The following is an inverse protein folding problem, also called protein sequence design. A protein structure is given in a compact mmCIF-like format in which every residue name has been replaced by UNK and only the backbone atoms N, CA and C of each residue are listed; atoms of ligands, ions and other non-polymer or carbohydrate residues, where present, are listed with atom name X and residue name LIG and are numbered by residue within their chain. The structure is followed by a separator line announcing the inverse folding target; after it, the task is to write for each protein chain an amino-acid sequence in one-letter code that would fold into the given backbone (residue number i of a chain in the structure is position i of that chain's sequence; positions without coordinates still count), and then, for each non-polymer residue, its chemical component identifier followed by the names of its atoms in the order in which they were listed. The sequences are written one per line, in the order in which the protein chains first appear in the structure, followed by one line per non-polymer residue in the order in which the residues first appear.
data_IF_442436592578
#
_entry.id   IF_442436592578
#
_cell.length_a   1.000
_cell.length_b   1.000
_cell.length_c   1.000
_cell.angle_alpha   90.00
_cell.angle_beta   90.00
_cell.angle_gamma   90.00
#
_symmetry.space_group_name_H-M   'P 1'
#
loop_
_entity.id
_entity.type
_entity.pdbx_description
1 polymer ?
#
# COMPACT_ATOMS: atom_id res chain seq x y z
N UNK A 1 -19.47 38.59 0.54
CA UNK A 1 -20.59 37.28 0.37
C UNK A 1 -20.20 35.80 0.07
N UNK A 2 -18.45 35.81 -0.01
CA UNK A 2 -17.57 35.06 -0.05
C UNK A 2 -17.36 34.64 1.25
N UNK A 3 -16.76 35.32 2.13
CA UNK A 3 -16.57 35.23 3.53
C UNK A 3 -17.52 34.33 4.42
N UNK A 4 -18.41 34.47 4.34
CA UNK A 4 -19.07 33.88 5.13
C UNK A 4 -19.90 32.09 4.56
N UNK A 5 -19.89 32.01 3.30
CA UNK A 5 -20.20 30.96 2.61
C UNK A 5 -18.62 30.05 2.73
N UNK A 6 -17.15 30.52 2.64
CA UNK A 6 -15.99 29.83 3.32
C UNK A 6 -16.19 29.22 4.78
N UNK A 7 -16.18 30.05 5.58
CA UNK A 7 -16.79 29.89 6.96
C UNK A 7 -17.57 28.77 6.94
N UNK A 8 -18.75 28.69 6.77
CA UNK A 8 -19.84 27.96 6.64
C UNK A 8 -19.03 26.31 5.97
N UNK A 9 -18.49 26.54 5.20
CA UNK A 9 -17.73 25.08 4.69
C UNK A 9 -16.76 24.95 5.59
N UNK A 10 -15.81 25.67 6.20
CA UNK A 10 -15.02 25.29 7.09
C UNK A 10 -15.64 24.36 8.62
N UNK A 11 -16.86 25.36 9.25
CA UNK A 11 -17.30 24.72 9.99
C UNK A 11 -18.24 23.71 9.88
N UNK A 12 -18.81 23.04 8.95
CA UNK A 12 -18.91 22.17 7.97
C UNK A 12 -18.07 20.66 8.05
N UNK A 13 -17.10 21.26 7.53
CA UNK A 13 -16.19 19.93 7.65
C UNK A 13 -15.57 19.58 8.74
N UNK A 14 -15.33 20.73 9.32
CA UNK A 14 -14.79 20.13 11.18
C UNK A 14 -15.67 19.68 11.87
N UNK A 15 -17.18 19.88 12.34
CA UNK A 15 -18.14 19.08 12.47
C UNK A 15 -18.31 17.55 12.18
N UNK A 16 -18.33 17.48 10.63
CA UNK A 16 -18.30 16.26 9.68
C UNK A 16 -16.77 15.17 10.33
N UNK A 17 -15.88 15.87 10.35
CA UNK A 17 -14.68 14.93 10.85
C UNK A 17 -14.92 15.01 12.23
N UNK A 18 -15.44 15.57 13.48
CA UNK A 18 -15.60 15.15 14.69
C UNK A 18 -16.75 13.97 14.79
N UNK A 19 -17.78 13.85 14.18
CA UNK A 19 -18.66 13.27 14.13
C UNK A 19 -18.19 12.32 13.49
N UNK A 20 -17.27 11.43 12.44
CA UNK A 20 -16.84 10.95 11.90
C UNK A 20 -15.45 10.04 12.31
N UNK A 21 -14.66 10.68 13.36
CA UNK A 21 -13.22 10.23 13.47
C UNK A 21 -13.30 8.67 14.30
N UNK A 22 -14.42 8.65 14.80
CA UNK A 22 -14.26 7.27 15.61
C UNK A 22 -14.66 6.49 14.73
N UNK A 23 -15.25 6.19 13.41
CA UNK A 23 -15.37 5.31 12.98
C UNK A 23 -15.13 5.30 11.43
N UNK A 24 -14.38 6.41 11.14
CA UNK A 24 -13.49 6.29 10.60
C UNK A 24 -11.87 6.02 10.40
N UNK A 25 -11.04 5.89 8.97
CA UNK A 25 -9.72 5.72 8.82
C UNK A 25 -9.26 7.11 8.71
N UNK A 26 -8.41 7.75 9.58
CA UNK A 26 -7.34 8.70 9.47
C UNK A 26 -6.34 8.03 8.40
N UNK A 27 -6.40 9.29 7.11
CA UNK A 27 -5.40 9.30 6.41
C UNK A 27 -4.74 10.62 6.66
N UNK A 28 -3.51 10.19 7.24
CA UNK A 28 -2.49 11.81 7.42
C UNK A 28 -1.46 11.71 6.57
N UNK A 29 -1.21 12.96 5.77
CA UNK A 29 -0.11 13.12 4.65
C UNK A 29 -0.84 12.85 3.24
N UNK A 30 0.06 13.61 2.80
CA UNK A 30 -0.72 13.46 1.15
C UNK A 30 -0.34 12.33 0.82
N UNK A 31 0.71 11.65 0.85
CA UNK A 31 0.64 10.00 -0.14
C UNK A 31 -0.79 9.02 0.03
N UNK A 32 -0.68 9.06 1.93
CA UNK A 32 -2.20 8.27 2.27
C UNK A 32 -3.29 8.62 1.30
N UNK A 33 -3.60 10.15 1.27
CA UNK A 33 -4.72 11.08 0.63
C UNK A 33 -4.61 10.39 -0.96
N UNK A 34 -3.74 10.31 -1.75
CA UNK A 34 -3.40 10.39 -2.82
C UNK A 34 -3.98 9.14 -3.45
N UNK A 35 -3.10 8.12 -2.79
CA UNK A 35 -3.38 6.59 -2.66
C UNK A 35 -4.66 5.98 -2.77
N UNK A 36 -5.84 6.46 -1.54
CA UNK A 36 -6.77 6.05 -1.48
C UNK A 36 -7.67 6.87 -2.24
N UNK A 37 -7.76 7.77 -2.50
CA UNK A 37 -8.53 8.48 -4.17
C UNK A 37 -8.47 8.00 -5.15
N UNK A 38 -6.68 7.44 -5.71
CA UNK A 38 -6.41 6.56 -7.12
C UNK A 38 -6.96 5.18 -6.65
N UNK A 39 -7.49 4.50 -5.57
CA UNK A 39 -7.99 3.44 -5.14
C UNK A 39 -9.48 3.20 -5.33
N UNK A 40 -10.31 4.65 -5.16
CA UNK A 40 -11.34 4.66 -5.11
C UNK A 40 -12.27 4.72 -3.71
N UNK A 41 -10.96 4.69 -2.76
CA UNK A 41 -11.52 5.37 -1.36
C UNK A 41 -12.80 6.01 -1.11
N UNK A 42 -13.82 5.91 -0.91
CA UNK A 42 -14.85 6.79 -0.15
C UNK A 42 -14.46 7.84 1.55
N UNK A 43 -14.32 9.12 1.04
CA UNK A 43 -13.93 9.88 1.72
C UNK A 43 -14.43 11.54 2.30
N UNK A 44 -15.15 10.98 3.10
CA UNK A 44 -16.34 11.99 3.18
C UNK A 44 -15.85 13.31 3.63
N UNK A 45 -14.43 13.40 4.21
CA UNK A 45 -14.33 14.61 5.27
C UNK A 45 -12.60 14.44 4.22
N UNK A 46 -12.21 15.93 3.74
CA UNK A 46 -10.27 15.88 3.67
C UNK A 46 -9.82 17.58 4.03
N UNK A 47 -9.26 17.75 4.89
CA UNK A 47 -8.90 19.23 5.33
C UNK A 47 -7.37 19.14 5.34
N UNK A 48 -6.72 20.39 4.84
CA UNK A 48 -5.57 20.97 4.52
C UNK A 48 -5.67 22.12 5.39
N UNK A 49 -4.22 22.22 5.95
CA UNK A 49 -3.74 24.18 6.79
C UNK A 49 -3.27 24.99 5.63
N UNK A 50 -3.12 24.46 3.95
CA UNK A 50 -2.53 25.22 2.85
C UNK A 50 -3.05 24.01 1.63
N UNK A 51 -4.01 25.13 1.04
CA UNK A 51 -4.60 24.38 0.09
C UNK A 51 -4.05 23.92 -1.29
N UNK A 52 -2.87 25.62 -1.36
CA UNK A 52 -2.16 25.46 -2.65
C UNK A 52 -1.04 24.59 -2.39
N UNK A 53 -0.26 25.07 -1.21
CA UNK A 53 0.44 23.69 -1.24
C UNK A 53 0.26 21.95 -1.54
N UNK A 54 -0.56 21.49 -0.61
CA UNK A 54 -1.25 20.38 -1.34
C UNK A 54 -1.37 20.39 -2.78
N UNK A 55 -1.83 21.20 -3.30
CA UNK A 55 -2.12 21.40 -5.02
C UNK A 55 -0.80 21.17 -5.70
N UNK A 56 0.02 21.99 -4.86
CA UNK A 56 1.61 22.12 -5.96
C UNK A 56 1.95 20.73 -6.14
N UNK A 57 2.13 19.81 -4.83
CA UNK A 57 2.27 18.47 -4.43
C UNK A 57 1.26 17.37 -5.65
N UNK A 58 0.13 17.59 -5.54
CA UNK A 58 -1.05 16.70 -6.82
C UNK A 58 -0.11 16.95 -8.44
N UNK A 59 -0.34 17.93 -8.47
CA UNK A 59 0.80 18.79 -9.89
C UNK A 59 1.77 17.78 -10.24
N UNK A 60 3.18 17.94 -8.81
CA UNK A 60 4.13 16.91 -9.46
C UNK A 60 3.82 15.88 -9.05
N UNK A 61 3.63 15.13 -8.30
CA UNK A 61 3.48 13.57 -7.47
C UNK A 61 1.49 12.57 -8.07
N UNK A 62 1.34 13.41 -8.70
CA UNK A 62 -0.13 12.79 -8.78
C UNK A 62 -0.97 13.54 -9.46
N UNK A 63 -0.61 14.02 -10.54
CA UNK A 63 -1.46 14.44 -11.75
C UNK A 63 -3.11 14.61 -12.06
N UNK A 64 -3.00 12.80 -11.87
CA UNK A 64 -3.97 12.55 -12.73
C UNK A 64 -5.35 12.36 -11.49
N UNK A 65 -4.75 12.62 -10.46
CA UNK A 65 -6.01 12.66 -8.85
C UNK A 65 -5.89 14.28 -8.80
N UNK A 66 -5.51 15.22 -8.90
CA UNK A 66 -5.39 16.60 -8.69
C UNK A 66 -6.68 17.73 -8.46
N UNK A 67 -7.57 17.06 -9.47
CA UNK A 67 -8.81 17.99 -9.83
C UNK A 67 -9.91 17.30 -8.68
N UNK A 68 -9.97 15.87 -8.57
CA UNK A 68 -10.11 14.93 -6.92
C UNK A 68 -9.87 15.83 -6.06
N UNK A 69 -8.94 16.20 -5.97
CA UNK A 69 -8.15 16.53 -4.67
C UNK A 69 -8.62 17.98 -4.34
N UNK A 70 -8.69 18.44 -5.62
CA UNK A 70 -9.21 20.29 -5.50
C UNK A 70 -10.73 19.92 -4.55
N UNK A 71 -10.88 19.45 -5.55
CA UNK A 71 -12.72 19.38 -4.83
C UNK A 71 -13.35 18.48 -3.72
N UNK A 72 -12.38 17.77 -3.46
CA UNK A 72 -12.42 16.87 -1.81
C UNK A 72 -12.02 17.91 -0.64
N UNK A 73 -10.83 18.86 -0.96
CA UNK A 73 -10.21 19.75 0.25
C UNK A 73 -10.67 20.59 0.28
N UNK A 74 -10.80 20.78 1.91
CA UNK A 74 -11.02 22.03 2.16
C UNK A 74 -10.23 22.58 3.33
N UNK A 75 -9.82 23.94 2.86
CA UNK A 75 -8.52 24.48 3.60
C UNK A 75 -9.43 25.14 4.47
N UNK A 76 -8.63 24.63 6.05
CA UNK A 76 -9.00 25.29 7.46
C UNK A 76 -7.85 25.80 8.32
N UNK A 77 -7.63 26.57 9.22
CA UNK A 77 -6.57 27.52 9.85
C UNK A 77 -5.93 26.22 10.35
N UNK A 78 -4.46 26.85 10.89
CA UNK A 78 -3.71 25.62 11.32
C UNK A 78 -3.92 25.19 12.65
N UNK A 79 -4.36 26.07 13.54
CA UNK A 79 -5.57 25.85 14.85
C UNK A 79 -6.31 24.93 15.15
N UNK A 80 -7.32 25.08 13.79
CA UNK A 80 -7.98 23.98 13.46
C UNK A 80 -7.57 22.56 12.78
N UNK A 81 -6.92 22.84 12.04
CA UNK A 81 -5.74 21.33 11.52
C UNK A 81 -5.37 20.64 12.49
N UNK A 82 -4.56 21.25 13.36
CA UNK A 82 -3.65 20.88 14.38
C UNK A 82 -4.79 20.43 15.69
N UNK A 83 -5.45 20.74 16.17
CA UNK A 83 -6.99 20.34 16.94
C UNK A 83 -7.58 18.58 16.22
N UNK A 84 -7.78 18.73 14.86
CA UNK A 84 -7.87 17.84 14.82
C UNK A 84 -7.55 16.55 14.51
N UNK A 85 -5.68 16.62 13.80
CA UNK A 85 -5.15 15.90 13.65
C UNK A 85 -3.84 15.97 14.97
N UNK A 86 -3.92 14.97 16.10
CA UNK A 86 -2.77 15.41 17.14
C UNK A 86 -1.20 15.06 16.74
N UNK A 87 -1.10 14.25 15.34
CA UNK A 87 0.37 14.72 15.21
C UNK A 87 0.48 14.83 13.80
N UNK A 88 0.11 15.78 13.30
CA UNK A 88 0.67 16.30 11.88
C UNK A 88 1.51 15.88 11.16
N UNK A 89 1.06 15.22 10.03
CA UNK A 89 1.93 15.11 9.13
C UNK A 89 2.62 16.33 8.18
N UNK A 90 3.91 16.56 7.67
CA UNK A 90 4.63 17.83 7.77
C UNK A 90 4.09 18.39 6.11
N UNK A 91 3.00 17.39 6.05
CA UNK A 91 1.92 18.04 4.42
C UNK A 91 1.21 18.83 4.92
N UNK A 92 0.98 18.96 5.91
CA UNK A 92 -0.52 19.18 6.71
C UNK A 92 -1.81 19.44 6.11
N UNK A 93 -1.95 17.75 5.58
CA UNK A 93 -3.48 17.76 4.74
C UNK A 93 -3.52 15.65 5.83
N UNK A 94 -4.98 15.78 5.67
CA UNK A 94 -5.62 14.79 6.14
C UNK A 94 -7.35 14.86 5.71
N UNK A 95 -7.38 13.18 5.61
CA UNK A 95 -8.97 13.26 5.56
C UNK A 95 -9.18 11.85 6.11
N UNK A 96 -10.77 11.80 6.67
CA UNK A 96 -10.95 10.38 6.98
C UNK A 96 -11.39 9.44 5.92
N UNK A 97 -11.43 8.57 5.75
CA UNK A 97 -11.59 7.59 4.64
C UNK A 97 -12.65 6.27 5.20
N UNK A 98 -13.73 5.88 4.53
CA UNK A 98 -14.39 4.94 5.09
C UNK A 98 -13.52 3.68 4.72
N UNK A 99 -13.60 2.65 5.83
CA UNK A 99 -12.75 1.59 5.71
C UNK A 99 -13.64 0.31 4.78
N UNK A 100 -13.25 -0.38 3.98
CA UNK A 100 -13.73 -1.19 2.81
C UNK A 100 -14.13 -2.40 4.41
N UNK A 101 -16.19 -2.75 3.36
CA UNK A 101 -16.26 -3.49 4.31
C UNK A 101 -15.87 -4.66 4.72
N UNK A 102 -15.69 -5.64 5.48
CA UNK A 102 -14.96 -7.09 5.83
C UNK A 102 -15.74 -8.22 4.81
N UNK A 103 -17.37 -8.09 4.16
CA UNK A 103 -17.57 -8.57 3.43
C UNK A 103 -16.68 -8.90 1.91
N UNK A 104 -16.60 -7.23 1.62
CA UNK A 104 -15.83 -7.10 0.24
C UNK A 104 -14.44 -6.96 0.29
N UNK A 105 -13.59 -7.46 1.41
CA UNK A 105 -12.72 -8.14 1.45
C UNK A 105 -12.30 -9.42 1.29
N UNK A 106 -13.35 -10.12 2.04
CA UNK A 106 -13.67 -11.70 2.07
C UNK A 106 -13.88 -12.28 0.78
N UNK A 107 -14.51 -11.73 0.14
CA UNK A 107 -14.98 -11.12 -1.51
C UNK A 107 -13.65 -11.67 -2.14
N UNK A 108 -13.27 -10.50 -2.30
CA UNK A 108 -11.73 -10.28 -3.24
C UNK A 108 -10.64 -11.63 -2.63
N UNK A 109 -11.02 -11.97 -1.51
CA UNK A 109 -9.72 -13.06 -0.71
C UNK A 109 -10.12 -14.46 -1.47
N UNK A 110 -11.70 -14.85 -1.67
CA UNK A 110 -11.74 -15.96 -1.82
C UNK A 110 -12.15 -16.25 -3.10
N UNK A 111 -11.77 -15.33 -4.38
CA UNK A 111 -11.58 -15.31 -5.86
C UNK A 111 -11.00 -16.40 -5.93
N UNK A 112 -11.62 -17.27 -7.44
CA UNK A 112 -11.37 -18.35 -7.55
C UNK A 112 -11.10 -18.61 -9.05
N UNK A 113 -10.34 -18.44 -10.17
CA UNK A 113 -8.79 -18.74 -10.04
C UNK A 113 -8.33 -17.36 -9.16
N UNK A 114 -7.46 -17.32 -8.23
CA UNK A 114 -6.91 -15.91 -7.85
C UNK A 114 -5.39 -15.73 -8.73
N UNK A 115 -5.53 -14.71 -9.05
CA UNK A 115 -3.70 -13.97 -10.09
C UNK A 115 -2.51 -14.05 -9.09
N UNK A 116 -2.56 -13.47 -7.97
CA UNK A 116 -1.95 -12.95 -7.28
C UNK A 116 -1.83 -13.69 -6.19
N UNK A 117 -1.10 -14.36 -4.81
CA UNK A 117 -0.66 -14.43 -3.46
C UNK A 117 -2.02 -13.67 -3.07
N UNK A 118 -1.96 -13.80 -1.46
CA UNK A 118 -2.10 -13.69 -0.51
C UNK A 118 -1.18 -13.82 0.86
N UNK A 119 -0.55 -12.53 1.48
CA UNK A 119 0.38 -13.06 2.37
C UNK A 119 -0.48 -12.71 3.46
N UNK A 120 0.21 -13.40 4.36
CA UNK A 120 -0.05 -13.80 5.71
C UNK A 120 0.65 -13.55 6.70
N UNK A 121 0.54 -12.31 7.63
CA UNK A 121 1.34 -12.13 8.72
C UNK A 121 0.59 -12.69 10.16
N UNK A 122 1.59 -13.78 10.91
CA UNK A 122 1.09 -14.25 11.58
C UNK A 122 1.22 -13.92 13.30
N UNK A 123 -0.08 -13.08 13.55
CA UNK A 123 0.68 -12.40 15.12
C UNK A 123 1.47 -11.62 15.18
N UNK A 124 1.27 -10.30 13.72
CA UNK A 124 2.16 -9.74 13.81
C UNK A 124 2.25 -8.36 14.99
N UNK A 125 3.81 -8.32 15.40
CA UNK A 125 3.60 -7.14 16.92
C UNK A 125 4.01 -5.76 16.58
N UNK A 126 4.74 -5.57 15.02
CA UNK A 126 5.38 -4.38 14.77
C UNK A 126 4.16 -3.69 13.92
N UNK A 127 3.95 -2.45 14.04
CA UNK A 127 2.85 -1.78 13.33
C UNK A 127 3.59 -1.35 12.31
N UNK A 128 4.50 -0.81 12.54
CA UNK A 128 5.90 -0.50 10.97
C UNK A 128 5.80 -1.69 10.06
N UNK A 129 6.10 -2.66 10.27
CA UNK A 129 6.69 -4.01 10.08
C UNK A 129 4.88 -4.44 8.81
N UNK A 130 4.23 -4.03 9.69
CA UNK A 130 2.37 -4.45 9.27
C UNK A 130 2.00 -3.54 8.11
N UNK A 131 2.69 -2.23 8.11
CA UNK A 131 2.26 -1.01 7.49
C UNK A 131 3.03 -0.98 6.15
N UNK A 132 4.40 -1.47 6.05
CA UNK A 132 5.45 -1.50 4.86
C UNK A 132 4.87 -2.68 4.49
N UNK A 133 4.92 -4.20 4.95
CA UNK A 133 4.26 -5.03 3.87
C UNK A 133 2.69 -5.06 2.86
N UNK A 134 1.81 -4.01 3.92
CA UNK A 134 0.91 -3.58 2.81
C UNK A 134 1.21 -2.89 1.76
N UNK A 135 1.68 -2.02 1.93
CA UNK A 135 2.62 -1.26 1.19
C UNK A 135 3.42 -1.79 -0.36
N UNK A 136 4.04 -2.96 0.12
CA UNK A 136 4.75 -4.20 -0.35
C UNK A 136 3.68 -4.72 -1.44
N UNK A 137 2.84 -5.61 -0.57
CA UNK A 137 1.97 -5.86 -1.01
C UNK A 137 0.88 -5.58 -2.15
N UNK A 138 0.45 -4.04 -1.97
CA UNK A 138 0.24 -3.55 -3.09
C UNK A 138 0.49 -3.00 -4.06
N UNK A 139 1.79 -2.97 -3.71
CA UNK A 139 3.03 -2.55 -4.96
C UNK A 139 3.33 -3.80 -6.26
N UNK A 140 3.61 -5.06 -5.62
CA UNK A 140 3.44 -6.02 -6.14
C UNK A 140 1.98 -6.51 -6.50
N UNK A 141 0.49 -6.15 -6.19
CA UNK A 141 -0.58 -6.40 -6.74
C UNK A 141 -0.80 -8.00 -6.36
N UNK A 142 -0.34 -8.25 -4.87
CA UNK A 142 -1.29 -9.26 -3.86
C UNK A 142 -2.60 -9.15 -3.76
N UNK A 143 -3.23 -10.51 -4.09
CA UNK A 143 -4.57 -10.19 -3.85
C UNK A 143 -5.14 -9.78 -2.45
N UNK A 144 -4.30 -9.88 -1.27
CA UNK A 144 -4.60 -9.14 0.25
C UNK A 144 -3.23 -9.56 0.95
N UNK A 145 -3.71 -8.82 2.00
CA UNK A 145 -2.71 -9.06 3.58
C UNK A 145 -3.72 -9.77 4.39
N UNK A 146 -3.57 -10.47 4.79
CA UNK A 146 -4.10 -10.78 5.96
C UNK A 146 -2.75 -11.14 7.35
N UNK A 147 -3.44 -10.76 8.55
CA UNK A 147 -3.19 -10.70 9.88
C UNK A 147 -3.36 -11.90 10.75
N UNK A 148 -3.06 -12.28 11.40
CA UNK A 148 -4.20 -13.17 12.95
C UNK A 148 -4.16 -12.61 13.79
N UNK A 149 -3.98 -12.96 14.97
CA UNK A 149 -3.84 -12.08 16.22
C UNK A 149 -4.89 -10.77 16.94
N UNK A 150 -3.71 -9.83 17.39
CA UNK A 150 -5.10 -8.57 17.71
C UNK A 150 -4.55 -7.34 17.25
N UNK A 151 -3.70 -7.43 16.38
CA UNK A 151 -2.85 -6.33 15.66
C UNK A 151 -4.07 -5.88 14.73
N UNK A 152 -4.45 -4.51 15.00
CA UNK A 152 -5.39 -4.05 14.22
C UNK A 152 -4.51 -3.77 12.69
N UNK A 153 -4.83 -3.77 11.55
CA UNK A 153 -4.15 -3.60 10.30
C UNK A 153 -5.13 -2.28 9.83
N UNK A 154 -5.87 -1.39 10.34
CA UNK A 154 -6.71 -0.36 10.12
C UNK A 154 -5.97 0.84 10.97
N UNK A 155 -5.06 0.38 12.26
CA UNK A 155 -4.63 1.19 12.82
C UNK A 155 -3.96 2.45 12.28
N UNK A 156 -4.05 3.49 12.76
CA UNK A 156 -3.17 4.84 12.03
C UNK A 156 -1.84 4.82 11.95
N UNK A 157 -0.92 4.15 12.58
CA UNK A 157 0.48 3.96 12.78
C UNK A 157 0.29 3.05 11.26
N UNK A 158 -0.32 2.24 11.30
CA UNK A 158 -0.34 1.13 10.35
C UNK A 158 -0.36 1.73 8.80
N UNK A 159 -1.70 2.58 8.91
CA UNK A 159 -2.47 3.56 7.56
C UNK A 159 -1.43 4.18 7.10
N UNK A 160 -0.59 5.10 8.00
CA UNK A 160 0.71 6.07 8.09
C UNK A 160 1.80 4.74 7.37
N UNK A 161 2.20 3.96 7.74
CA UNK A 161 3.43 3.16 7.21
C UNK A 161 3.29 2.65 6.38
N UNK A 162 1.69 2.31 5.81
CA UNK A 162 1.40 1.61 4.38
C UNK A 162 1.32 2.98 3.45
N UNK A 163 1.36 4.08 3.64
CA UNK A 163 0.57 5.22 2.72
C UNK A 163 -0.25 5.16 2.11
N UNK A 164 -1.58 4.70 2.97
CA UNK A 164 -3.00 4.46 2.48
C UNK A 164 -3.12 3.23 1.63
N UNK A 165 -2.43 2.64 1.20
CA UNK A 165 -2.35 1.50 0.11
C UNK A 165 -3.14 0.43 0.58
N UNK A 166 -3.73 0.59 1.73
CA UNK A 166 -4.79 -0.53 2.43
C UNK A 166 -5.32 -0.70 1.40
N UNK A 167 -6.28 0.56 0.46
CA UNK A 167 -7.45 0.70 -0.35
C UNK A 167 -7.11 0.35 -1.74
N UNK A 168 -5.69 -0.40 -2.06
CA UNK A 168 -5.52 -1.09 -3.00
C UNK A 168 -5.29 -2.35 -3.24
N UNK A 169 -5.66 -2.99 -1.98
CA UNK A 169 -5.37 -4.74 -1.76
C UNK A 169 -6.74 -4.94 -0.67
N UNK A 170 -6.60 -6.29 -0.88
CA UNK A 170 -7.58 -6.63 0.08
C UNK A 170 -7.20 -6.72 1.78
N UNK A 171 -7.34 -6.00 2.38
CA UNK A 171 -6.73 -5.79 4.01
C UNK A 171 -7.63 -6.15 5.30
N UNK A 172 -7.24 -7.49 5.66
CA UNK A 172 -8.14 -7.86 6.82
C UNK A 172 -7.29 -8.70 7.80
N UNK A 173 -7.96 -8.46 9.22
CA UNK A 173 -7.69 -9.43 10.40
C UNK A 173 -8.77 -10.98 10.56
N UNK A 174 -8.05 -12.04 10.03
CA UNK A 174 -8.44 -13.28 10.43
C UNK A 174 -8.15 -14.06 11.32
N UNK A 175 -8.33 -15.63 11.60
CA UNK A 175 -7.89 -16.27 12.10
C UNK A 175 -7.46 -17.25 11.14
N UNK A 176 -6.63 -18.34 11.80
CA UNK A 176 -5.94 -19.43 10.96
C UNK A 176 -7.12 -19.91 10.29
N UNK A 177 -7.92 -20.28 11.13
CA UNK A 177 -9.35 -21.07 10.11
C UNK A 177 -9.95 -20.31 9.09
N UNK A 178 -9.72 -18.99 9.24
CA UNK A 178 -10.70 -18.38 7.83
C UNK A 178 -9.53 -17.97 6.98
N UNK A 179 -8.45 -18.41 6.79
CA UNK A 179 -7.19 -17.96 5.93
C UNK A 179 -7.83 -18.64 4.71
N UNK A 180 -7.79 -17.95 3.23
CA UNK A 180 -8.78 -18.28 2.37
C UNK A 180 -7.70 -19.81 1.51
N UNK A 181 -8.14 -20.09 0.60
CA UNK A 181 -7.98 -21.63 0.20
C UNK A 181 -7.04 -21.47 -0.85
N UNK A 182 -5.69 -22.42 -1.34
CA UNK A 182 -4.87 -22.45 -1.89
C UNK A 182 -3.63 -22.31 -0.83
N UNK A 183 -2.16 -23.19 -1.52
CA UNK A 183 -1.09 -23.97 -1.22
C UNK A 183 -0.76 -22.94 -0.61
N UNK A 184 -0.36 -23.35 0.93
CA UNK A 184 0.51 -22.70 1.99
C UNK A 184 1.94 -22.82 2.25
N UNK A 185 2.47 -21.54 1.58
CA UNK A 185 4.12 -21.58 1.62
C UNK A 185 4.63 -20.99 3.01
N UNK A 186 4.88 -21.40 4.04
CA UNK A 186 5.17 -21.14 4.97
C UNK A 186 6.58 -21.16 5.45
N UNK A 187 7.09 -19.65 5.77
CA UNK A 187 8.64 -18.99 5.43
C UNK A 187 8.99 -19.72 6.74
N UNK A 188 10.38 -20.23 6.83
CA UNK A 188 11.03 -20.90 7.81
C UNK A 188 12.12 -21.37 7.57
N UNK A 189 13.32 -20.94 8.42
CA UNK A 189 14.70 -21.28 7.78
C UNK A 189 15.01 -22.90 7.61
N UNK A 190 14.30 -23.74 8.21
CA UNK A 190 14.25 -25.05 8.33
C UNK A 190 13.86 -25.52 7.03
N UNK A 191 13.26 -24.79 5.71
CA UNK A 191 12.73 -24.80 4.81
C UNK A 191 13.15 -24.93 3.33
N UNK A 192 12.85 -25.63 2.22
CA UNK A 192 13.62 -25.54 0.97
C UNK A 192 13.79 -23.87 0.79
N UNK A 193 15.11 -23.95 -0.17
CA UNK A 193 15.56 -22.60 -0.73
C UNK A 193 14.55 -22.43 -1.68
N UNK A 194 13.98 -20.91 -1.61
CA UNK A 194 12.90 -20.54 -2.40
C UNK A 194 13.34 -20.15 -3.94
N UNK A 195 14.98 -20.01 -4.22
CA UNK A 195 15.65 -19.45 -5.25
C UNK A 195 15.21 -21.20 -5.98
N UNK A 196 14.56 -22.04 -5.66
CA UNK A 196 14.68 -23.29 -6.10
C UNK A 196 13.13 -24.01 -6.80
N UNK A 197 12.10 -23.10 -5.93
CA UNK A 197 10.90 -23.26 -6.08
C UNK A 197 9.97 -22.04 -6.90
N UNK A 198 8.84 -22.87 -7.45
CA UNK A 198 7.80 -21.83 -8.34
C UNK A 198 6.88 -21.53 -7.02
N UNK A 199 6.39 -20.20 -6.70
CA UNK A 199 5.38 -19.85 -6.02
C UNK A 199 4.42 -19.77 -7.09
N UNK A 200 3.08 -20.51 -6.78
CA UNK A 200 2.18 -20.19 -7.33
C UNK A 200 0.69 -18.84 -7.69
N UNK A 201 0.36 -18.73 -8.47
CA UNK A 201 -0.71 -17.40 -8.25
C UNK A 201 -1.76 -17.30 -6.97
N UNK A 202 -1.46 -18.41 -6.69
CA UNK A 202 -2.81 -18.90 -5.78
C UNK A 202 -2.63 -19.45 -4.34
N UNK A 203 -0.78 -18.80 -3.74
CA UNK A 203 -0.58 -18.97 -2.97
C UNK A 203 -0.84 -18.12 -1.59
N UNK A 204 -0.72 -18.76 -0.44
CA UNK A 204 -0.76 -18.15 0.57
C UNK A 204 0.44 -18.61 1.30
N UNK A 205 0.93 -17.14 1.68
CA UNK A 205 2.26 -16.72 2.06
C UNK A 205 2.32 -16.61 3.32
N UNK A 206 2.90 -17.50 3.87
CA UNK A 206 2.86 -16.81 5.20
C UNK A 206 4.09 -16.52 6.54
N UNK A 207 4.10 -15.93 7.03
CA UNK A 207 5.36 -15.34 7.88
C UNK A 207 5.38 -15.34 9.53
N UNK A 208 6.06 -15.43 9.92
CA UNK A 208 5.47 -15.80 11.32
C UNK A 208 6.57 -14.28 12.36
N UNK A 209 5.62 -14.22 13.87
CA UNK A 209 6.26 -12.82 14.34
C UNK A 209 7.70 -13.01 14.45
N UNK A 210 8.14 -11.81 14.71
CA UNK A 210 9.63 -11.90 14.91
C UNK A 210 10.30 -12.31 15.94
N UNK A 211 9.50 -12.88 16.95
CA UNK A 211 9.93 -13.47 18.44
C UNK A 211 9.89 -15.07 18.33
N UNK A 212 8.60 -15.47 17.48
CA UNK A 212 8.02 -16.96 17.88
C UNK A 212 8.24 -17.89 16.33
N UNK A 213 8.16 -17.14 15.84
CA UNK A 213 8.19 -17.20 13.75
C UNK A 213 6.64 -17.54 13.71
N UNK A 214 6.30 -18.79 13.34
CA UNK A 214 5.08 -19.26 12.99
C UNK A 214 4.24 -19.94 14.27
N UNK A 215 2.95 -19.84 14.48
CA UNK A 215 2.17 -20.33 15.20
C UNK A 215 2.08 -21.58 14.86
N UNK A 216 2.24 -22.79 15.96
CA UNK A 216 1.61 -24.09 15.90
C UNK A 216 0.60 -24.57 14.92
N UNK A 217 -0.47 -23.92 14.91
CA UNK A 217 -1.76 -23.91 14.23
C UNK A 217 -1.23 -23.58 12.41
N UNK A 218 -0.48 -22.23 12.51
CA UNK A 218 -0.69 -22.11 10.92
C UNK A 218 0.84 -22.92 10.18
N UNK A 219 1.44 -23.50 11.17
CA UNK A 219 2.92 -24.47 10.70
C UNK A 219 2.16 -25.52 10.39
N UNK A 220 1.07 -25.92 10.80
CA UNK A 220 0.56 -27.60 10.87
C UNK A 220 0.02 -27.30 9.49
N UNK A 221 -1.02 -25.95 9.19
CA UNK A 221 -1.89 -26.03 8.10
C UNK A 221 -0.19 -25.49 6.84
N UNK A 222 1.01 -25.62 6.82
CA UNK A 222 1.68 -25.59 5.69
C UNK A 222 1.69 -26.69 4.91
N UNK A 223 1.62 -26.33 3.39
CA UNK A 223 1.55 -28.20 3.03
C UNK A 223 3.21 -27.40 2.25
N UNK A 224 4.09 -26.10 1.94
CA UNK A 224 5.80 -26.18 2.55
C UNK A 224 6.80 -25.58 2.96
N UNK A 225 7.22 -26.16 3.73
CA UNK A 225 8.08 -24.97 4.18
C UNK A 225 9.37 -24.19 3.11
N UNK A 226 9.23 -23.07 3.90
CA UNK A 226 10.56 -22.25 2.22
C UNK A 226 11.39 -21.55 3.59
N UNK A 227 12.36 -21.62 2.81
CA UNK A 227 13.79 -20.68 3.82
C UNK A 227 13.78 -19.20 2.30
N UNK A 228 14.16 -18.34 3.17
CA UNK A 228 15.15 -17.50 2.32
C UNK A 228 16.64 -17.73 2.74
N UNK A 229 17.55 -17.67 1.92
CA UNK A 229 19.04 -17.62 1.76
C UNK A 229 19.79 -16.87 2.64
N UNK A 230 19.94 -17.54 3.82
CA UNK A 230 21.08 -16.43 4.93
C UNK A 230 22.61 -16.98 4.67
N UNK A 231 23.60 -16.15 4.94
CA UNK A 231 24.79 -16.69 5.58
C UNK A 231 24.92 -17.20 6.74
N UNK A 232 25.65 -18.34 6.84
CA UNK A 232 25.68 -19.00 8.55
C UNK A 232 26.11 -17.70 9.48
N UNK A 233 25.13 -17.94 10.56
CA UNK A 233 25.82 -16.78 11.77
C UNK A 233 24.33 -15.78 11.62
N UNK A 234 23.26 -15.88 10.84
CA UNK A 234 22.44 -14.60 10.87
C UNK A 234 21.17 -15.55 11.22
N UNK A 235 20.75 -14.89 11.72
CA UNK A 235 19.25 -15.64 12.53
C UNK A 235 18.07 -15.55 12.00
N UNK A 236 18.00 -14.52 11.07
CA UNK A 236 16.81 -14.07 10.62
C UNK A 236 16.93 -12.54 9.65
N UNK A 237 16.14 -12.50 9.16
CA UNK A 237 15.44 -11.15 8.56
C UNK A 237 14.63 -10.51 9.10
N UNK A 238 14.40 -8.74 9.02
CA UNK A 238 13.36 -8.18 9.05
C UNK A 238 11.84 -9.02 8.10
N UNK A 239 11.10 -8.82 8.68
CA UNK A 239 9.48 -9.40 8.15
C UNK A 239 9.27 -8.12 7.56
N UNK A 240 9.31 -7.29 7.07
CA UNK A 240 9.22 -6.56 5.72
C UNK A 240 9.88 -6.81 4.67
N UNK A 241 11.05 -6.86 5.19
CA UNK A 241 12.42 -7.77 3.95
C UNK A 241 11.75 -8.92 3.54
N UNK A 242 11.52 -10.17 4.39
CA UNK A 242 11.52 -11.10 4.08
C UNK A 242 10.11 -11.52 3.42
N UNK A 243 8.70 -10.50 3.34
CA UNK A 243 7.78 -10.53 2.53
C UNK A 243 8.27 -9.65 1.39
N UNK A 244 9.43 -8.71 1.11
CA UNK A 244 9.60 -8.26 0.13
C UNK A 244 10.28 -9.21 -0.96
N UNK A 245 11.63 -9.79 -0.40
CA UNK A 245 11.87 -10.96 -0.97
C UNK A 245 11.57 -11.73 -1.76
N UNK A 246 10.16 -12.55 -0.90
CA UNK A 246 9.38 -13.46 -1.15
C UNK A 246 8.50 -12.83 -2.41
N UNK A 247 7.78 -11.82 -2.10
CA UNK A 247 7.02 -11.22 -3.33
C UNK A 247 7.68 -10.70 -4.66
N UNK A 248 9.37 -10.53 -4.53
CA UNK A 248 10.00 -9.96 -5.43
C UNK A 248 10.24 -11.19 -6.28
N UNK A 249 10.82 -12.75 -5.54
CA UNK A 249 10.76 -14.09 -5.82
C UNK A 249 9.52 -14.60 -7.21
N UNK A 250 8.13 -14.56 -6.08
CA UNK A 250 6.73 -14.71 -6.18
C UNK A 250 6.60 -13.83 -8.09
N UNK A 251 7.27 -12.58 -8.54
CA UNK A 251 6.97 -11.79 -9.27
C UNK A 251 7.88 -12.03 -10.99
N UNK A 252 8.87 -13.12 -10.74
CA UNK A 252 9.53 -13.86 -11.88
C UNK A 252 9.08 -15.21 -11.79
N UNK A 253 8.29 -15.85 -11.23
CA UNK A 253 8.05 -17.28 -11.65
C UNK A 253 6.63 -17.64 -11.40
N UNK A 254 5.48 -16.70 -10.83
CA UNK A 254 4.32 -16.28 -11.22
C UNK A 254 3.68 -16.51 -12.27
N UNK A 255 2.53 -16.77 -12.45
CA UNK A 255 1.39 -17.13 -13.94
C UNK A 255 1.60 -16.05 -14.91
N UNK A 256 1.42 -15.27 -13.94
CA UNK A 256 1.45 -13.76 -15.14
C UNK A 256 2.26 -12.76 -15.22
N UNK A 257 3.60 -12.38 -16.19
CA UNK A 257 4.34 -11.20 -15.55
C UNK A 257 3.46 -9.40 -15.17
N UNK A 258 3.99 -9.21 -14.63
CA UNK A 258 3.28 -7.77 -14.38
C UNK A 258 3.67 -6.98 -15.32
N UNK A 259 2.56 -6.73 -16.71
CA UNK A 259 2.59 -6.31 -17.65
C UNK A 259 2.31 -4.82 -17.15
N UNK A 260 3.66 -4.04 -17.19
CA UNK A 260 4.07 -2.95 -16.77
C UNK A 260 2.90 -1.81 -17.52
N UNK A 261 2.01 -0.94 -16.70
CA UNK A 261 1.12 -0.01 -17.48
C UNK A 261 2.42 0.90 -18.67
N UNK A 262 2.49 0.59 -19.48
CA UNK A 262 3.10 1.29 -20.40
C UNK A 262 2.53 0.95 -21.83
N UNK A 263 1.34 0.67 -22.00
CA UNK A 263 0.26 0.77 -23.24
C UNK A 263 -0.28 1.75 -22.84
N UNK A 264 -0.08 3.12 -23.02
CA UNK A 264 -0.90 4.25 -23.20
C UNK A 264 -0.26 4.98 -24.51
N UNK A 265 -1.81 5.43 -25.09
CA UNK A 265 -1.24 5.66 -26.39
C UNK A 265 -1.08 5.20 -27.48
N UNK A 266 -2.17 4.32 -28.46
CA UNK A 266 -1.49 4.07 -29.87
C UNK A 266 -1.55 5.64 -30.32
N UNK A 267 -0.75 5.90 -30.67
CA UNK A 267 -0.62 7.46 -31.52
C UNK A 267 0.06 6.74 -32.81
N UNK A 268 -1.31 6.60 -33.93
CA UNK A 268 -1.09 6.46 -35.43
C UNK A 268 0.27 6.85 -35.92
N UNK A 269 1.30 6.18 -36.89
CA UNK A 269 2.43 6.75 -37.38
C UNK A 269 2.21 7.88 -38.49
N UNK A 270 2.56 8.98 -38.58
CA UNK A 270 2.67 10.10 -39.84
C UNK A 270 3.39 9.76 -40.78
N UNK A 271 3.15 10.30 -41.97
CA UNK A 271 4.03 9.90 -42.68
C UNK A 271 5.30 10.55 -42.68
N UNK A 272 6.37 9.47 -42.97
CA UNK A 272 8.10 9.84 -43.17
C UNK A 272 8.10 11.17 -44.55
N UNK A 273 8.61 12.28 -43.93
CA UNK A 273 9.86 13.25 -45.15
C UNK A 273 10.73 13.40 -44.70
N UNK A 274 11.84 13.17 -45.33
CA UNK A 274 12.64 13.73 -46.10
C UNK A 274 14.13 13.18 -45.33
N UNK A 275 15.35 12.83 -45.78
CA UNK A 275 16.46 12.73 -45.58
C UNK A 275 17.17 14.22 -45.00
N UNK A 276 17.98 14.14 -44.08
CA UNK A 276 19.17 15.22 -43.32
C UNK A 276 19.71 14.59 -42.68
N UNK A 277 21.21 14.07 -43.26
CA UNK A 277 22.36 14.00 -42.32
C UNK A 277 22.64 14.97 -41.09
N UNK A 278 23.57 14.24 -40.26
CA UNK A 278 24.29 14.67 -39.50
C UNK A 278 24.36 14.18 -37.83
N UNK A 279 25.63 13.68 -37.43
CA UNK A 279 26.02 13.27 -36.10
C UNK A 279 26.42 13.45 -35.06
N UNK A 280 26.16 12.70 -33.76
CA UNK A 280 26.64 12.87 -32.56
C UNK A 280 26.64 12.13 -31.74
N UNK A 281 26.82 11.27 -30.54
CA UNK A 281 27.07 10.59 -29.27
C UNK A 281 25.90 9.92 -28.97
N UNK A 282 26.62 8.99 -27.69
CA UNK A 282 25.81 7.82 -27.41
C UNK A 282 24.97 8.37 -26.58
N UNK A 283 23.69 7.37 -26.67
CA UNK A 283 22.34 7.26 -25.58
C UNK A 283 22.86 6.17 -24.63
N UNK A 284 23.18 6.65 -23.10
CA UNK A 284 22.74 5.69 -21.53
C UNK A 284 21.40 6.91 -22.01
N UNK A 285 20.87 5.61 -21.76
CA UNK A 285 19.29 5.84 -20.70
C UNK A 285 19.85 5.59 -19.34
N UNK A 286 19.30 6.68 -18.40
CA UNK A 286 19.72 6.86 -17.16
C UNK A 286 18.70 5.80 -16.26
N UNK A 287 18.96 5.18 -15.69
CA UNK A 287 17.66 4.45 -14.64
C UNK A 287 17.48 5.76 -13.58
N UNK A 288 16.43 6.22 -13.38
CA UNK A 288 16.45 7.02 -12.09
C UNK A 288 16.53 6.29 -11.17
N UNK A 289 17.81 6.38 -10.15
CA UNK A 289 17.98 5.56 -9.41
C UNK A 289 17.57 6.53 -7.71
N UNK A 290 16.79 5.72 -7.54
CA UNK A 290 16.55 6.24 -6.17
C UNK A 290 17.12 7.00 -5.19
N UNK A 291 16.80 8.35 -4.95
CA UNK A 291 17.37 9.36 -4.49
C UNK A 291 17.39 8.82 -2.69
N UNK A 292 18.02 8.53 -1.94
CA UNK A 292 18.01 8.39 -0.57
C UNK A 292 18.62 10.11 -0.32
N UNK A 293 17.51 10.31 0.28
CA UNK A 293 17.38 11.73 0.79
C UNK A 293 18.31 11.19 2.19
N UNK A 294 19.74 12.24 2.50
CA UNK A 294 20.23 12.06 3.75
C UNK A 294 19.68 13.57 4.34
N UNK A 295 19.55 12.59 5.76
CA UNK A 295 18.75 14.16 6.79
C UNK A 295 20.23 14.73 6.93
N UNK A 296 20.27 15.80 7.15
CA UNK A 296 21.41 16.53 7.90
C UNK A 296 20.52 16.50 9.69
#
# INVERSE_FOLDING_TARGET
MTDAATGTAIDAAVADWHRLAGASVLLDGFHALKHAVRFGARIPVAVTADRRATLDLADELAPDVRDTLDALLTEVPETAYTALVPRPHPTAVAALAVRPSRAANLEVLARTPRTAPVVVLDNPRNLGNAGAVIRLAAGFGATGVVMTGTLDPWHPTVVRGGAGLHFATAVERLTVAELPSGPVFALDAEGDDIRGLKLPDDAVLAFGSERSGLSPELRARADHLVSLPMRPQVSSYNLATSVAMTLYHWSFTGGRAFKAASERSGAEPRPERGAGNCATGPHRAAAKVLRVQRSA
#
